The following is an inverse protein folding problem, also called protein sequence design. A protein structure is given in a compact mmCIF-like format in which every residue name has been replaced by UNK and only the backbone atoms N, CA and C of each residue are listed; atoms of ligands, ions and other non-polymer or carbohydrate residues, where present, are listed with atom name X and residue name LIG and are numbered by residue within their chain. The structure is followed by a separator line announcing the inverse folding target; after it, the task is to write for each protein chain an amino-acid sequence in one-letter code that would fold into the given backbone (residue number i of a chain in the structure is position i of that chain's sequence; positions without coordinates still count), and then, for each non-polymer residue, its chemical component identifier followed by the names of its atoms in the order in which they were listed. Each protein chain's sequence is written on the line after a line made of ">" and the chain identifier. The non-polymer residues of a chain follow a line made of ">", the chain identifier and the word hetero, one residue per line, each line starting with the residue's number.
data_IF_506676921600
#
_entry.id   IF_506676921600
#
_cell.length_a   1.000
_cell.length_b   1.000
_cell.length_c   1.000
_cell.angle_alpha   90.00
_cell.angle_beta   90.00
_cell.angle_gamma   90.00
#
_symmetry.space_group_name_H-M   'P 1'
#
loop_
_entity.id
_entity.type
_entity.pdbx_description
1 polymer ?
#
# COMPACT_ATOMS: atom_id res chain seq x y z
N UNK A 1 12.34 4.14 7.93
CA UNK A 1 11.49 3.03 7.17
C UNK A 1 10.27 3.49 7.09
N UNK A 2 9.48 2.91 5.71
CA UNK A 2 8.13 3.35 5.26
C UNK A 2 7.56 1.91 4.87
N UNK A 3 6.18 2.03 4.98
CA UNK A 3 5.51 0.74 4.62
C UNK A 3 4.14 1.50 3.55
N UNK A 4 4.14 0.40 2.56
CA UNK A 4 3.37 0.55 1.77
C UNK A 4 1.97 -0.60 2.00
N UNK A 5 0.81 -0.89 1.83
CA UNK A 5 0.24 -1.98 1.48
C UNK A 5 -0.98 -1.82 0.70
N UNK A 6 -0.39 -3.03 -0.41
CA UNK A 6 -1.33 -2.62 -1.74
C UNK A 6 -1.43 -4.14 -2.18
N UNK A 7 -2.12 -4.02 -3.24
CA UNK A 7 -2.62 -5.29 -3.59
C UNK A 7 -4.75 -5.16 -3.40
N UNK A 8 -5.44 -6.28 -3.72
CA UNK A 8 -7.10 -6.58 -3.42
C UNK A 8 -7.39 -6.55 -2.04
N UNK A 9 -6.54 -7.13 -1.56
CA UNK A 9 -6.49 -7.30 0.04
C UNK A 9 -6.13 -6.53 1.03
N UNK A 10 -5.39 -5.52 0.53
CA UNK A 10 -5.01 -4.08 1.67
C UNK A 10 -6.31 -3.87 2.05
N UNK A 11 -7.46 -3.49 1.86
CA UNK A 11 -8.89 -2.58 2.60
C UNK A 11 -8.75 -3.99 3.98
N UNK A 12 -8.75 -4.99 4.15
CA UNK A 12 -9.11 -6.29 4.65
C UNK A 12 -7.78 -5.58 5.81
N UNK A 13 -6.86 -5.77 5.52
CA UNK A 13 -5.63 -5.97 5.95
C UNK A 13 -5.00 -4.80 6.78
N UNK A 14 -4.99 -3.54 5.98
CA UNK A 14 -3.95 -1.99 6.27
C UNK A 14 -4.07 -2.28 8.16
N UNK A 15 -5.15 -2.21 8.37
CA UNK A 15 -4.81 -1.84 10.06
C UNK A 15 -4.25 -3.02 10.93
N UNK A 16 -4.19 -3.79 10.38
CA UNK A 16 -3.63 -4.93 11.20
C UNK A 16 -1.91 -5.13 10.71
N UNK A 17 -1.69 -4.20 9.95
CA UNK A 17 -0.11 -4.39 9.36
C UNK A 17 0.11 -2.68 10.14
N UNK A 18 -0.08 -1.99 10.45
CA UNK A 18 -0.23 -1.06 10.66
C UNK A 18 0.14 -0.81 12.09
N UNK A 19 -0.96 -1.91 12.87
CA UNK A 19 -0.72 -1.91 14.34
C UNK A 19 0.52 -2.92 14.51
N UNK A 20 0.60 -3.87 13.73
CA UNK A 20 1.97 -4.85 13.92
C UNK A 20 3.07 -4.05 13.84
N UNK A 21 2.78 -2.91 12.43
CA UNK A 21 4.54 -2.18 12.29
C UNK A 21 4.64 -1.14 13.12
N UNK A 22 3.73 -0.90 14.03
CA UNK A 22 3.88 0.68 14.84
C UNK A 22 4.61 1.60 14.13
N UNK A 23 4.65 1.95 12.81
CA UNK A 23 5.00 2.56 12.09
C UNK A 23 4.74 4.03 11.97
N UNK A 24 4.72 5.26 12.25
CA UNK A 24 4.25 6.63 12.28
C UNK A 24 3.44 6.83 11.20
N UNK A 25 2.31 7.57 11.33
CA UNK A 25 1.25 7.56 10.16
C UNK A 25 2.06 8.32 8.73
N UNK A 26 2.53 9.21 8.89
CA UNK A 26 3.33 10.06 7.65
C UNK A 26 4.02 9.12 7.14
N UNK A 27 4.80 7.67 7.81
CA UNK A 27 5.50 6.73 6.79
C UNK A 27 4.61 5.50 6.43
N UNK A 28 3.17 5.30 6.60
CA UNK A 28 1.82 4.44 6.33
C UNK A 28 1.67 4.66 5.16
N UNK A 29 1.43 4.38 4.13
CA UNK A 29 0.85 3.95 2.81
C UNK A 29 0.04 3.42 2.25
N UNK A 30 -1.44 4.21 1.89
CA UNK A 30 -2.62 3.09 1.28
C UNK A 30 -2.84 4.07 0.31
N UNK A 31 -3.35 3.28 -0.74
CA UNK A 31 -3.76 4.13 -2.02
C UNK A 31 -5.10 3.99 -1.91
N UNK A 32 -5.98 4.79 -2.50
CA UNK A 32 -7.28 4.39 -2.66
C UNK A 32 -7.71 3.56 -4.34
N UNK A 33 -6.64 2.80 -4.83
CA UNK A 33 -6.92 2.36 -5.95
C UNK A 33 -6.20 1.02 -5.78
N UNK A 34 -5.56 0.60 -4.69
CA UNK A 34 -4.71 -0.37 -3.95
C UNK A 34 -4.94 -1.66 -4.75
N UNK A 35 -5.80 -2.10 -5.69
CA UNK A 35 -5.63 -3.56 -6.67
C UNK A 35 -5.46 -3.02 -8.32
N UNK A 36 -4.99 -1.82 -8.11
CA UNK A 36 -4.49 -1.53 -9.15
C UNK A 36 -2.96 -0.73 -9.18
N UNK A 37 -2.45 -1.02 -8.09
CA UNK A 37 -1.55 -0.41 -7.76
C UNK A 37 0.33 -0.91 -9.03
N UNK A 38 0.18 -2.12 -8.59
CA UNK A 38 1.43 -2.88 -9.01
C UNK A 38 1.11 -2.55 -10.87
N UNK A 39 0.37 -2.99 -11.76
CA UNK A 39 -0.30 -2.62 -12.75
C UNK A 39 -0.19 -1.55 -13.46
N UNK A 40 -0.26 -0.52 -12.66
CA UNK A 40 -0.39 0.80 -13.01
C UNK A 40 1.33 1.49 -13.04
N UNK A 41 1.58 0.86 -11.52
CA UNK A 41 3.79 1.27 -11.46
C UNK A 41 4.26 0.08 -12.86
N UNK A 42 3.84 -0.60 -13.20
CA UNK A 42 4.30 -1.54 -14.49
C UNK A 42 4.14 -0.62 -16.06
N UNK A 43 2.93 -0.10 -15.67
CA UNK A 43 2.59 1.04 -17.02
C UNK A 43 3.62 1.92 -16.77
N UNK A 44 3.47 2.95 -15.70
CA UNK A 44 4.22 3.91 -15.89
C UNK A 44 5.49 3.85 -15.81
N UNK A 45 6.45 2.56 -15.85
CA UNK A 45 7.38 2.43 -15.56
C UNK A 45 8.38 1.71 -16.84
N UNK A 46 7.50 1.67 -18.00
CA UNK A 46 6.84 1.18 -19.14
C UNK A 46 6.85 2.08 -20.43
N UNK A 47 6.57 2.73 -19.58
CA UNK A 47 6.11 4.29 -20.87
C UNK A 47 6.67 4.93 -20.94
#
# INVERSE_FOLDING_TARGET
>A
THVMVIGGGAELICDAVKKHTQIRDERFFKTNNSQYDLVNGMYLIGN
#
